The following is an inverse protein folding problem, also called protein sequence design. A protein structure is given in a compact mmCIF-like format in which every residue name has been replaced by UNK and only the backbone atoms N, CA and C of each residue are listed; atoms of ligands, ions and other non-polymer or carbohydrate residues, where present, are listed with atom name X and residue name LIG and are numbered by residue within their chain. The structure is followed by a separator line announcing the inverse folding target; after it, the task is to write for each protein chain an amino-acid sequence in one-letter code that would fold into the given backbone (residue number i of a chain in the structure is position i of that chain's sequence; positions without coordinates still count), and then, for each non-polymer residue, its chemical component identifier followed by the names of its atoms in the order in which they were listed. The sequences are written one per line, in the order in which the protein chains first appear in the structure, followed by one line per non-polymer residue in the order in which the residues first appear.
data_IF_837551807524
#
_entry.id   IF_837551807524
#
_cell.length_a   1.000
_cell.length_b   1.000
_cell.length_c   1.000
_cell.angle_alpha   90.00
_cell.angle_beta   90.00
_cell.angle_gamma   90.00
#
_symmetry.space_group_name_H-M   'P 1'
#
loop_
_entity.id
_entity.type
_entity.pdbx_description
1 polymer ?
#
# COMPACT_ATOMS: atom_id res chain seq x y z
N UNK A 1 -51.46 -15.72 -34.74
CA UNK A 1 -50.23 -15.25 -35.49
C UNK A 1 -48.98 -15.34 -34.78
N UNK A 2 -47.69 -15.92 -35.70
CA UNK A 2 -46.40 -16.41 -34.71
C UNK A 2 -45.75 -15.14 -35.31
N UNK A 3 -44.72 -15.03 -33.75
CA UNK A 3 -44.29 -13.64 -33.99
C UNK A 3 -42.76 -13.85 -34.18
N UNK A 4 -41.72 -13.50 -35.19
CA UNK A 4 -40.00 -13.89 -35.63
C UNK A 4 -39.69 -12.87 -35.71
N UNK A 5 -38.17 -12.72 -35.00
CA UNK A 5 -37.47 -11.96 -35.14
C UNK A 5 -36.26 -12.29 -35.80
N UNK A 6 -35.35 -11.26 -36.79
CA UNK A 6 -34.70 -11.83 -37.68
C UNK A 6 -34.78 -13.53 -37.76
N UNK A 7 -36.30 -13.74 -38.37
CA UNK A 7 -36.38 -15.09 -39.03
C UNK A 7 -36.35 -16.50 -37.22
N UNK A 8 -36.02 -15.69 -36.29
CA UNK A 8 -36.01 -16.51 -34.92
C UNK A 8 -37.39 -16.55 -34.23
N UNK A 9 -38.38 -17.63 -34.05
CA UNK A 9 -39.52 -17.50 -33.39
C UNK A 9 -39.47 -16.66 -31.88
N UNK A 10 -40.19 -15.94 -31.89
CA UNK A 10 -40.03 -15.18 -30.31
C UNK A 10 -41.40 -15.33 -29.25
N UNK A 11 -42.44 -15.45 -29.94
CA UNK A 11 -43.64 -16.06 -29.45
C UNK A 11 -44.86 -15.56 -30.17
N UNK A 12 -46.08 -15.72 -29.78
CA UNK A 12 -47.17 -15.29 -30.38
C UNK A 12 -47.95 -14.19 -29.69
N UNK A 13 -48.41 -13.54 -30.66
CA UNK A 13 -49.86 -12.38 -30.31
C UNK A 13 -51.09 -13.20 -30.53
N UNK A 14 -52.18 -12.68 -29.97
CA UNK A 14 -53.53 -12.96 -29.47
C UNK A 14 -54.32 -12.59 -30.64
N UNK A 15 -54.88 -12.91 -31.41
CA UNK A 15 -56.11 -12.47 -32.45
C UNK A 15 -57.65 -12.45 -31.52
N UNK A 16 -58.20 -11.45 -32.07
CA UNK A 16 -59.99 -11.56 -31.57
C UNK A 16 -59.83 -9.99 -30.91
N UNK A 17 -58.73 -9.02 -30.92
CA UNK A 17 -59.07 -7.51 -30.53
C UNK A 17 -60.15 -7.02 -31.35
N UNK A 18 -61.00 -6.25 -30.99
CA UNK A 18 -61.82 -5.59 -31.44
C UNK A 18 -61.54 -4.40 -32.38
N UNK A 19 -61.94 -4.51 -33.65
CA UNK A 19 -61.94 -3.23 -34.67
C UNK A 19 -63.24 -3.30 -35.19
N UNK A 20 -63.61 -2.58 -35.04
CA UNK A 20 -65.23 -2.13 -35.23
C UNK A 20 -64.62 -1.44 -36.98
N UNK A 21 -63.60 -0.56 -36.67
CA UNK A 21 -63.16 0.45 -38.10
C UNK A 21 -62.77 -0.67 -39.26
N UNK A 22 -62.02 -1.93 -38.85
CA UNK A 22 -62.03 -2.60 -39.78
C UNK A 22 -63.27 -3.89 -40.07
N UNK A 23 -64.25 -3.08 -39.54
CA UNK A 23 -65.59 -4.16 -40.00
C UNK A 23 -66.24 -3.28 -40.85
N UNK A 24 -66.07 -2.18 -40.25
CA UNK A 24 -66.77 -0.65 -41.34
C UNK A 24 -66.25 -0.63 -43.08
N UNK A 25 -65.26 -0.68 -42.54
CA UNK A 25 -64.22 -0.74 -44.16
C UNK A 25 -64.38 -2.03 -45.05
N UNK A 26 -64.67 -3.08 -44.20
CA UNK A 26 -64.86 -4.76 -45.17
C UNK A 26 -65.91 -5.12 -44.19
N UNK A 27 -67.32 -4.69 -44.79
CA UNK A 27 -68.47 -5.40 -44.13
C UNK A 27 -68.71 -6.42 -44.54
N UNK A 28 -68.48 -7.39 -45.59
CA UNK A 28 -68.24 -8.76 -46.62
C UNK A 28 -67.65 -9.75 -45.44
N UNK A 29 -66.54 -9.36 -44.35
CA UNK A 29 -65.83 -10.07 -43.71
C UNK A 29 -66.71 -10.30 -42.40
N UNK A 30 -67.47 -11.70 -42.37
CA UNK A 30 -68.14 -11.56 -40.69
C UNK A 30 -67.52 -11.77 -39.56
N UNK A 31 -66.10 -11.96 -39.56
CA UNK A 31 -65.43 -11.88 -38.14
C UNK A 31 -64.48 -10.51 -38.17
N UNK A 32 -64.84 -9.52 -39.23
CA UNK A 32 -64.15 -8.05 -39.31
C UNK A 32 -64.16 -7.38 -37.90
N UNK A 33 -65.20 -7.61 -36.93
CA UNK A 33 -64.79 -6.82 -35.66
C UNK A 33 -63.95 -7.45 -34.91
N UNK A 34 -63.49 -8.77 -35.07
CA UNK A 34 -62.48 -8.93 -34.08
C UNK A 34 -61.12 -9.42 -34.47
N UNK A 35 -61.20 -8.78 -35.92
CA UNK A 35 -59.83 -8.52 -36.71
C UNK A 35 -58.38 -8.26 -36.12
N UNK A 36 -58.61 -7.13 -35.10
CA UNK A 36 -57.90 -7.03 -34.26
C UNK A 36 -56.67 -8.00 -33.26
N UNK A 37 -55.15 -8.13 -33.28
CA UNK A 37 -54.30 -8.92 -32.45
C UNK A 37 -53.43 -7.78 -32.12
N UNK A 38 -53.36 -8.38 -30.42
CA UNK A 38 -51.92 -7.50 -29.63
C UNK A 38 -51.27 -8.87 -28.76
N UNK A 39 -50.02 -8.09 -28.41
CA UNK A 39 -49.29 -9.77 -27.81
C UNK A 39 -48.21 -8.92 -27.40
N UNK A 40 -47.41 -9.43 -25.75
CA UNK A 40 -46.21 -8.92 -25.41
C UNK A 40 -45.21 -10.08 -25.93
N UNK A 41 -44.16 -9.54 -26.63
CA UNK A 41 -42.96 -10.52 -26.55
C UNK A 41 -41.65 -10.11 -26.28
N UNK A 42 -41.27 -10.81 -25.04
CA UNK A 42 -40.16 -10.69 -24.60
C UNK A 42 -39.13 -10.58 -25.41
N UNK A 43 -38.36 -9.63 -25.44
CA UNK A 43 -36.58 -9.32 -25.86
C UNK A 43 -35.49 -9.30 -25.16
N UNK A 44 -36.04 -10.12 -23.60
CA UNK A 44 -34.86 -10.07 -22.85
C UNK A 44 -33.66 -10.31 -23.49
N UNK A 45 -33.55 -11.52 -24.39
CA UNK A 45 -32.20 -12.35 -24.90
C UNK A 45 -32.37 -11.70 -26.42
N UNK A 46 -32.89 -10.76 -26.77
CA UNK A 46 -32.33 -10.50 -28.05
C UNK A 46 -31.54 -9.18 -28.04
N UNK A 47 -30.42 -9.11 -28.80
CA UNK A 47 -29.29 -8.65 -28.74
C UNK A 47 -29.76 -6.99 -29.26
N UNK A 48 -28.99 -6.08 -28.96
CA UNK A 48 -29.17 -4.65 -28.94
C UNK A 48 -29.11 -4.44 -30.91
N UNK A 49 -29.59 -2.82 -31.44
CA UNK A 49 -29.59 -2.95 -32.83
C UNK A 49 -30.82 -3.21 -34.10
N UNK A 50 -30.52 -2.60 -35.40
CA UNK A 50 -31.65 -2.51 -36.35
C UNK A 50 -31.78 -4.36 -36.37
N UNK A 51 -33.42 -4.89 -36.34
CA UNK A 51 -33.79 -6.05 -35.93
C UNK A 51 -34.60 -6.12 -37.22
N UNK A 52 -35.24 -6.97 -37.90
CA UNK A 52 -36.63 -7.25 -38.89
C UNK A 52 -37.97 -7.86 -38.08
N UNK A 53 -38.52 -7.50 -37.38
CA UNK A 53 -39.53 -8.73 -36.79
C UNK A 53 -40.57 -8.81 -38.20
N UNK A 54 -41.19 -10.00 -38.33
CA UNK A 54 -42.03 -10.66 -39.07
C UNK A 54 -43.20 -11.29 -38.34
N UNK A 55 -44.66 -10.85 -38.57
CA UNK A 55 -45.63 -11.46 -37.95
C UNK A 55 -46.39 -12.41 -39.22
N UNK A 56 -45.99 -13.76 -38.66
CA UNK A 56 -46.74 -14.39 -39.37
C UNK A 56 -48.60 -14.46 -38.99
N UNK A 57 -49.31 -14.80 -40.14
CA UNK A 57 -50.84 -14.81 -40.09
C UNK A 57 -51.09 -16.35 -40.63
N UNK A 58 -51.61 -17.30 -39.76
CA UNK A 58 -51.74 -18.32 -40.36
C UNK A 58 -53.41 -18.45 -40.35
N UNK A 59 -54.44 -18.84 -41.42
CA UNK A 59 -55.69 -18.76 -41.56
C UNK A 59 -56.05 -20.03 -41.30
N UNK A 60 -57.26 -20.56 -40.88
CA UNK A 60 -57.86 -21.63 -40.36
C UNK A 60 -57.46 -22.94 -41.46
N UNK A 61 -57.95 -22.40 -43.08
CA UNK A 61 -57.19 -22.78 -44.10
C UNK A 61 -56.23 -23.54 -44.41
N UNK A 62 -55.66 -22.82 -43.59
CA UNK A 62 -53.86 -23.10 -43.29
C UNK A 62 -52.88 -22.50 -44.51
N UNK A 63 -52.78 -21.32 -44.95
CA UNK A 63 -53.07 -20.18 -45.46
C UNK A 63 -52.38 -19.21 -44.66
N UNK A 64 -50.73 -19.08 -44.98
CA UNK A 64 -49.94 -18.12 -44.66
C UNK A 64 -49.82 -16.75 -45.23
N UNK A 65 -50.00 -15.76 -44.45
CA UNK A 65 -49.53 -14.58 -44.57
C UNK A 65 -48.37 -13.68 -44.18
N UNK A 66 -47.65 -13.21 -44.03
CA UNK A 66 -46.18 -12.80 -43.45
C UNK A 66 -46.23 -11.28 -43.75
N UNK A 67 -45.83 -10.45 -43.04
CA UNK A 67 -45.49 -9.19 -42.96
C UNK A 67 -44.48 -8.33 -42.05
N UNK A 68 -43.16 -7.82 -42.66
CA UNK A 68 -42.00 -7.94 -42.10
C UNK A 68 -41.85 -5.59 -41.60
N UNK A 69 -41.56 -5.73 -40.67
CA UNK A 69 -40.90 -4.34 -40.13
C UNK A 69 -39.83 -4.42 -39.88
N UNK A 70 -39.09 -3.09 -39.99
CA UNK A 70 -37.72 -2.84 -38.87
C UNK A 70 -37.74 -2.18 -37.92
N UNK A 71 -37.39 -2.46 -36.89
CA UNK A 71 -37.34 -1.77 -35.95
C UNK A 71 -35.99 -2.01 -34.99
N UNK A 72 -35.91 -0.91 -33.62
CA UNK A 72 -34.53 -0.94 -33.46
C UNK A 72 -34.90 -1.08 -31.89
N UNK A 73 -34.18 -1.98 -31.39
CA UNK A 73 -34.14 -2.57 -30.23
C UNK A 73 -32.73 -1.75 -29.31
N UNK A 74 -33.41 -1.06 -28.41
CA UNK A 74 -32.55 -0.14 -27.67
C UNK A 74 -32.68 -0.44 -26.09
N UNK A 75 -31.73 -1.16 -25.82
CA UNK A 75 -31.50 -1.53 -24.09
C UNK A 75 -30.93 -0.13 -23.35
N UNK A 76 -31.94 0.12 -22.11
CA UNK A 76 -30.99 1.29 -21.63
C UNK A 76 -29.98 0.69 -21.20
N UNK A 77 -28.88 1.44 -21.05
CA UNK A 77 -27.48 1.13 -20.42
C UNK A 77 -27.78 1.28 -18.76
N UNK A 78 -27.59 0.50 -18.10
CA UNK A 78 -27.42 1.20 -16.13
C UNK A 78 -26.18 1.44 -15.69
N UNK A 79 -26.29 2.74 -15.46
CA UNK A 79 -24.58 3.59 -15.35
C UNK A 79 -24.31 2.58 -14.12
N UNK A 80 -22.70 2.23 -13.59
CA UNK A 80 -22.18 1.89 -12.73
C UNK A 80 -22.34 2.62 -11.35
N UNK A 81 -22.69 2.20 -10.28
CA UNK A 81 -23.17 2.42 -9.20
C UNK A 81 -22.40 1.46 -7.67
N UNK A 82 -21.45 2.18 -7.14
CA UNK A 82 -21.02 1.97 -5.60
C UNK A 82 -20.93 2.78 -4.66
N UNK A 83 -20.62 2.09 -3.37
CA UNK A 83 -20.26 2.66 -2.50
C UNK A 83 -19.34 1.96 -1.47
N UNK A 84 -18.23 2.56 -0.79
CA UNK A 84 -17.20 2.41 -0.30
C UNK A 84 -17.45 2.29 1.36
N UNK A 85 -17.89 0.87 1.82
CA UNK A 85 -18.26 1.38 3.64
C UNK A 85 -17.65 1.17 4.30
N UNK A 86 -16.13 1.27 3.96
CA UNK A 86 -14.84 0.84 4.68
C UNK A 86 -13.56 1.09 4.13
N UNK A 87 -12.76 1.72 4.18
CA UNK A 87 -12.87 2.62 5.31
C UNK A 87 -13.08 3.96 5.35
N UNK A 88 -13.66 4.05 6.50
CA UNK A 88 -13.92 5.35 6.67
C UNK A 88 -12.89 6.37 6.39
N UNK A 89 -13.21 7.95 6.21
CA UNK A 89 -11.86 9.09 5.60
C UNK A 89 -11.38 8.84 7.48
N UNK A 90 -9.98 9.46 7.20
CA UNK A 90 -9.42 9.50 8.52
C UNK A 90 -9.72 8.15 9.54
N UNK A 91 -10.01 7.57 8.98
CA UNK A 91 -9.33 6.28 10.05
C UNK A 91 -8.51 6.13 10.49
N UNK A 92 -8.20 5.81 12.25
CA UNK A 92 -6.69 5.28 12.93
C UNK A 92 -6.42 3.94 12.67
N UNK A 93 -5.15 3.48 12.38
CA UNK A 93 -5.49 2.14 12.02
C UNK A 93 -3.88 1.91 12.84
N UNK A 94 -3.86 0.43 13.91
CA UNK A 94 -2.77 0.57 14.96
C UNK A 94 -2.45 -1.05 14.20
N UNK A 95 -3.09 -1.79 13.53
CA UNK A 95 -3.08 -2.78 12.89
C UNK A 95 -2.16 -2.93 11.37
N UNK A 96 -1.43 -4.17 10.94
CA UNK A 96 -1.38 -4.73 9.95
C UNK A 96 -2.15 -4.56 8.54
N UNK A 97 -3.32 -4.92 8.97
CA UNK A 97 -4.42 -5.11 8.13
C UNK A 97 -5.40 -4.04 7.94
N UNK A 98 -5.94 -3.49 6.71
CA UNK A 98 -6.96 -2.48 6.63
C UNK A 98 -8.49 -3.30 6.07
N UNK A 99 -9.35 -3.32 6.65
CA UNK A 99 -10.87 -4.15 5.87
C UNK A 99 -10.75 -2.87 4.94
N UNK A 100 -11.77 -3.58 3.49
CA UNK A 100 -11.96 -2.94 2.67
C UNK A 100 -13.34 -3.34 2.65
N UNK A 101 -14.79 -2.48 2.68
CA UNK A 101 -15.63 -2.92 2.33
C UNK A 101 -16.55 -2.39 1.13
N UNK A 102 -17.77 -2.69 0.95
CA UNK A 102 -18.50 -2.14 0.29
C UNK A 102 -19.63 -2.55 -0.59
N UNK A 103 -20.44 -2.05 -1.72
CA UNK A 103 -21.01 -2.22 -2.55
C UNK A 103 -20.70 -1.81 -4.22
N UNK A 104 -21.06 -2.99 -5.28
CA UNK A 104 -20.50 -2.21 -6.59
C UNK A 104 -21.44 -2.92 -7.57
N UNK A 105 -21.79 -2.44 -8.39
CA UNK A 105 -22.73 -2.67 -9.19
C UNK A 105 -22.84 -2.33 -10.76
N UNK A 106 -22.55 -2.91 -11.64
CA UNK A 106 -22.38 -2.66 -13.08
C UNK A 106 -23.04 -3.64 -13.89
N UNK A 107 -23.80 -3.34 -15.09
CA UNK A 107 -24.66 -4.03 -16.03
C UNK A 107 -23.85 -5.31 -16.83
N UNK A 108 -22.41 -5.49 -16.62
CA UNK A 108 -21.84 -6.48 -17.08
C UNK A 108 -20.98 -7.16 -16.18
N UNK A 109 -21.60 -6.76 -14.80
CA UNK A 109 -20.83 -7.75 -13.57
C UNK A 109 -19.67 -6.65 -13.36
N UNK A 110 -19.05 -7.02 -11.86
CA UNK A 110 -17.85 -6.44 -11.50
C UNK A 110 -16.80 -7.92 -12.21
N UNK A 111 -15.34 -7.36 -12.75
CA UNK A 111 -14.82 -8.18 -12.58
C UNK A 111 -13.36 -7.94 -10.86
N UNK A 112 -13.44 -7.45 -10.54
CA UNK A 112 -12.31 -6.58 -9.38
C UNK A 112 -12.21 -5.65 -8.68
N UNK A 113 -11.90 -5.52 -7.68
CA UNK A 113 -11.70 -4.26 -7.08
C UNK A 113 -9.75 -4.43 -6.44
N UNK A 114 -9.76 -3.65 -7.07
CA UNK A 114 -7.60 -3.19 -6.64
C UNK A 114 -7.80 -2.36 -5.63
N UNK A 115 -6.89 -2.35 -4.80
CA UNK A 115 -6.45 -1.61 -4.00
C UNK A 115 -5.04 -1.25 -3.55
N UNK A 116 -4.69 0.27 -3.75
CA UNK A 116 -3.46 0.45 -3.98
C UNK A 116 -3.01 1.54 -3.49
N UNK A 117 -1.66 2.02 -2.40
CA UNK A 117 -1.59 3.11 -1.74
C UNK A 117 0.34 3.46 -2.49
N UNK A 118 0.22 4.65 -2.67
CA UNK A 118 1.32 5.50 -3.15
C UNK A 118 1.95 4.49 -4.57
N UNK A 119 0.99 4.56 -5.14
CA UNK A 119 1.45 3.42 -6.42
C UNK A 119 1.90 1.79 -5.88
N UNK A 120 1.79 1.21 -4.89
CA UNK A 120 1.76 0.14 -4.25
C UNK A 120 0.54 -0.45 -4.56
N UNK A 121 1.21 -2.21 -5.02
CA UNK A 121 -0.11 -2.86 -4.94
C UNK A 121 -0.57 -3.64 -3.42
N UNK A 122 -1.82 -3.05 -2.95
CA UNK A 122 -2.21 -3.97 -1.96
C UNK A 122 -3.07 -5.37 -1.61
N UNK A 123 -3.36 -5.54 -3.20
CA UNK A 123 -3.88 -7.03 -3.53
C UNK A 123 -5.60 -6.80 -3.85
N UNK A 124 -6.66 -7.22 -4.46
CA UNK A 124 -7.54 -7.32 -4.54
C UNK A 124 -8.60 -7.80 -3.60
N UNK A 125 -10.13 -7.42 -3.79
CA UNK A 125 -10.83 -7.86 -3.12
C UNK A 125 -12.18 -8.82 -4.08
N UNK A 126 -12.78 -9.38 -3.67
CA UNK A 126 -13.53 -9.99 -4.31
C UNK A 126 -15.47 -9.73 -4.14
N UNK A 127 -16.06 -9.73 -5.01
CA UNK A 127 -17.82 -9.42 -4.99
C UNK A 127 -18.34 -11.02 -4.23
N UNK A 128 -19.42 -10.82 -4.01
CA UNK A 128 -20.31 -11.86 -3.67
C UNK A 128 -20.51 -12.07 -2.21
N UNK A 129 -20.49 -11.11 -1.27
CA UNK A 129 -20.93 -10.21 -0.23
C UNK A 129 -22.46 -10.06 -0.47
N UNK A 130 -23.54 -11.09 0.42
CA UNK A 130 -24.37 -10.81 0.30
C UNK A 130 -25.33 -9.34 0.36
N UNK A 131 -26.19 -8.24 -0.01
CA UNK A 131 -26.99 -7.37 -0.07
C UNK A 131 -27.95 -7.40 -0.41
N UNK A 132 -28.90 -7.98 0.03
CA UNK A 132 -30.00 -7.69 -0.13
C UNK A 132 -31.10 -6.08 -0.17
N UNK A 133 -30.51 -5.38 0.39
CA UNK A 133 -30.91 -3.79 0.72
C UNK A 133 -30.44 -2.99 -0.55
N UNK A 134 -29.21 -3.40 -1.29
CA UNK A 134 -29.05 -3.15 -2.90
C UNK A 134 -29.92 -3.56 -3.54
N UNK A 135 -30.40 -5.21 -3.70
CA UNK A 135 -31.07 -5.65 -4.42
C UNK A 135 -32.20 -5.19 -4.54
N UNK A 136 -32.77 -5.04 -3.32
CA UNK A 136 -34.27 -3.87 -2.91
C UNK A 136 -34.38 -2.55 -3.50
N UNK A 137 -32.97 -2.05 -3.57
CA UNK A 137 -33.10 -0.68 -4.32
C UNK A 137 -32.70 -0.18 -5.52
N UNK A 138 -31.88 -1.70 -6.50
CA UNK A 138 -31.44 -1.79 -7.83
C UNK A 138 -31.89 -3.09 -8.04
N UNK A 139 -33.14 -3.16 -8.22
CA UNK A 139 -33.73 -4.54 -8.71
C UNK A 139 -33.17 -4.85 -10.17
N UNK A 140 -32.56 -3.76 -11.25
CA UNK A 140 -32.70 -4.13 -12.96
C UNK A 140 -31.19 -4.34 -12.86
N UNK A 141 -30.37 -4.09 -11.46
CA UNK A 141 -28.96 -4.93 -12.08
C UNK A 141 -28.96 -6.52 -12.01
N UNK A 142 -28.15 -7.31 -12.58
CA UNK A 142 -27.71 -8.56 -12.67
C UNK A 142 -27.50 -8.88 -10.89
N UNK A 143 -26.29 -9.11 -10.45
CA UNK A 143 -25.70 -9.51 -9.28
C UNK A 143 -26.03 -8.72 -8.52
N UNK A 144 -26.97 -7.67 -7.92
CA UNK A 144 -27.69 -6.85 -7.20
C UNK A 144 -27.67 -7.61 -5.83
N UNK A 145 -27.86 -8.64 -5.85
CA UNK A 145 -27.84 -9.26 -4.56
C UNK A 145 -26.93 -9.78 -3.65
N UNK A 146 -25.66 -10.36 -4.39
CA UNK A 146 -24.33 -10.28 -3.76
C UNK A 146 -23.24 -9.28 -4.62
N UNK A 147 -23.96 -7.98 -4.68
CA UNK A 147 -23.14 -6.70 -5.07
C UNK A 147 -22.05 -6.32 -4.32
N UNK A 148 -22.10 -7.20 -2.64
CA UNK A 148 -21.15 -6.56 -1.48
C UNK A 148 -19.64 -7.18 -1.65
N UNK A 149 -19.04 -7.02 -1.26
CA UNK A 149 -17.43 -7.33 -0.84
C UNK A 149 -17.52 -6.84 0.57
N UNK A 150 -16.21 -7.74 0.94
CA UNK A 150 -15.64 -7.07 2.37
C UNK A 150 -14.41 -8.20 2.37
N UNK A 151 -12.82 -7.44 2.02
CA UNK A 151 -12.11 -8.28 2.68
C UNK A 151 -11.10 -7.22 3.45
N UNK A 152 -9.62 -8.07 3.76
CA UNK A 152 -8.81 -7.17 4.21
C UNK A 152 -7.17 -7.35 3.43
N UNK A 153 -6.95 -5.80 3.40
CA UNK A 153 -5.44 -5.94 2.37
C UNK A 153 -4.19 -5.43 3.75
N UNK A 154 -2.94 -6.31 3.10
CA UNK A 154 -1.92 -6.40 3.85
C UNK A 154 -1.15 -4.47 4.22
N UNK A 155 -1.39 -3.97 4.86
CA UNK A 155 -0.73 -2.51 5.18
C UNK A 155 0.71 -2.55 6.12
N UNK A 156 1.37 -3.25 6.71
CA UNK A 156 2.31 -3.34 6.85
C UNK A 156 3.73 -2.49 6.36
N UNK A 157 3.50 -2.65 5.33
CA UNK A 157 4.59 -1.92 4.23
C UNK A 157 4.52 -0.85 4.41
N UNK A 158 3.37 0.13 4.45
CA UNK A 158 2.92 1.64 4.41
C UNK A 158 3.50 2.35 5.76
N UNK A 159 3.92 3.23 5.48
CA UNK A 159 4.65 4.02 6.70
C UNK A 159 3.70 4.45 7.91
N UNK A 160 4.17 4.69 8.76
CA UNK A 160 3.39 5.71 9.48
C UNK A 160 3.03 6.93 9.56
N UNK A 161 1.85 7.21 10.11
CA UNK A 161 1.20 8.72 9.71
C UNK A 161 0.07 8.24 8.88
N UNK A 162 -0.04 10.07 7.65
CA UNK A 162 -0.78 9.87 6.65
C UNK A 162 -1.04 9.08 5.36
N UNK A 163 -1.83 8.08 5.27
CA UNK A 163 -1.56 7.50 3.84
C UNK A 163 -2.88 7.77 3.03
N UNK A 164 -2.95 7.72 1.75
CA UNK A 164 -4.11 7.54 0.76
C UNK A 164 -4.00 5.85 0.09
N UNK A 165 -4.99 5.59 0.68
CA UNK A 165 -5.59 4.23 -0.30
C UNK A 165 -6.36 4.28 -1.40
N UNK A 166 -6.02 4.07 -2.49
CA UNK A 166 -6.81 4.20 -3.71
C UNK A 166 -7.65 2.78 -4.26
N UNK A 167 -8.66 2.75 -4.29
CA UNK A 167 -9.88 1.58 -4.26
C UNK A 167 -10.41 1.83 -5.73
N UNK A 168 -9.90 0.73 -6.47
CA UNK A 168 -9.98 0.95 -8.04
C UNK A 168 -11.63 -0.13 -8.17
N UNK A 169 -12.33 -0.17 -8.76
CA UNK A 169 -13.69 -0.96 -8.66
C UNK A 169 -13.89 -1.19 -10.41
N UNK A 170 -13.37 -2.44 -11.09
CA UNK A 170 -12.96 -2.74 -12.38
C UNK A 170 -14.28 -3.68 -12.93
N UNK A 171 -15.15 -2.90 -13.84
CA UNK A 171 -16.19 -3.88 -14.35
C UNK A 171 -15.70 -4.76 -15.49
N UNK A 172 -16.40 -5.90 -15.85
CA UNK A 172 -16.54 -6.97 -16.68
C UNK A 172 -16.18 -6.28 -18.41
N UNK A 173 -17.17 -4.57 -18.46
CA UNK A 173 -16.78 -3.71 -19.81
C UNK A 173 -15.29 -3.34 -19.56
N UNK A 174 -14.35 -3.37 -18.64
CA UNK A 174 -13.51 -2.81 -18.64
C UNK A 174 -13.49 -1.41 -18.04
N UNK A 175 -14.65 -0.42 -17.74
CA UNK A 175 -15.24 0.97 -17.41
C UNK A 175 -14.73 0.48 -15.93
N UNK A 176 -14.05 1.85 -14.97
CA UNK A 176 -13.59 1.86 -13.56
C UNK A 176 -14.35 2.77 -12.75
N UNK A 177 -14.75 2.81 -11.81
CA UNK A 177 -14.62 4.22 -10.74
C UNK A 177 -13.94 3.79 -9.53
N UNK A 178 -13.10 5.16 -9.41
CA UNK A 178 -11.81 4.84 -8.61
C UNK A 178 -12.24 5.88 -7.00
N UNK A 179 -11.80 5.48 -6.04
CA UNK A 179 -12.24 5.95 -4.82
C UNK A 179 -11.02 5.87 -3.92
N UNK A 180 -10.62 7.59 -3.26
CA UNK A 180 -9.37 7.79 -2.00
C UNK A 180 -10.14 7.92 -0.89
N UNK A 181 -8.97 7.02 -0.19
CA UNK A 181 -9.57 7.21 1.60
C UNK A 181 -8.23 7.86 1.73
N UNK A 182 -8.76 8.44 2.63
CA UNK A 182 -7.12 8.61 3.58
C UNK A 182 -7.24 8.29 4.81
N UNK A 183 -6.46 7.58 5.40
CA UNK A 183 -6.08 6.73 6.44
C UNK A 183 -4.58 6.95 7.80
N UNK A 184 -4.90 7.10 8.84
CA UNK A 184 -3.53 7.51 9.68
C UNK A 184 -2.64 6.38 10.59
N UNK A 185 -1.89 5.69 9.96
CA UNK A 185 -1.49 4.85 10.12
C UNK A 185 -0.44 4.82 11.68
N UNK A 186 -1.11 4.08 13.03
CA UNK A 186 -0.49 4.48 14.15
C UNK A 186 0.13 3.33 14.44
N UNK A 187 1.79 3.37 14.17
CA UNK A 187 2.70 2.03 14.80
C UNK A 187 3.35 2.51 15.77
N UNK A 188 4.12 2.01 16.70
CA UNK A 188 5.38 2.51 17.08
C UNK A 188 6.33 2.47 16.26
N UNK A 189 7.07 3.31 16.23
CA UNK A 189 8.23 3.64 15.16
C UNK A 189 9.57 2.37 15.89
N UNK A 190 9.46 1.66 14.67
CA UNK A 190 10.91 0.93 15.20
C UNK A 190 11.95 1.15 14.65
N UNK A 191 12.93 1.21 15.62
CA UNK A 191 14.37 2.05 15.49
C UNK A 191 15.58 0.48 15.70
N UNK A 192 16.50 0.76 14.61
CA UNK A 192 17.50 -0.61 14.55
C UNK A 192 18.49 0.00 14.78
N UNK A 193 19.10 -0.29 16.16
CA UNK A 193 20.23 0.32 16.88
C UNK A 193 21.23 -0.61 16.40
N UNK A 194 21.68 -0.52 15.14
CA UNK A 194 23.60 -0.92 15.32
C UNK A 194 24.63 -0.89 15.73
N UNK A 195 25.39 -1.49 17.28
CA UNK A 195 25.92 -1.49 17.94
C UNK A 195 27.99 -2.11 17.05
N UNK A 196 28.65 -1.08 16.44
CA UNK A 196 29.19 -1.88 15.15
C UNK A 196 30.03 -2.73 15.95
N UNK A 197 30.84 -3.73 14.87
CA UNK A 197 31.98 -4.56 15.23
C UNK A 197 30.87 -5.89 15.56
N UNK A 198 32.14 -6.91 16.14
CA UNK A 198 31.71 -7.89 16.85
C UNK A 198 30.70 -9.02 16.20
N UNK A 199 31.17 -8.96 15.21
CA UNK A 199 30.36 -10.10 13.78
C UNK A 199 31.38 -11.02 13.66
N UNK A 200 31.77 -12.11 13.35
CA UNK A 200 32.43 -12.73 13.15
C UNK A 200 33.96 -12.55 13.60
N UNK A 201 34.91 -12.37 12.49
CA UNK A 201 36.45 -12.00 13.02
C UNK A 201 36.39 -10.25 13.17
N UNK A 202 35.64 -9.52 13.29
CA UNK A 202 35.66 -7.91 13.05
C UNK A 202 35.93 -7.53 14.49
N UNK A 203 36.90 -7.39 14.93
CA UNK A 203 37.22 -6.65 16.31
C UNK A 203 36.77 -4.98 16.98
N UNK A 204 36.63 -4.07 15.57
CA UNK A 204 37.52 -2.63 15.37
C UNK A 204 38.26 -2.46 15.95
N UNK A 205 38.40 -1.18 16.03
CA UNK A 205 39.71 -0.72 16.67
C UNK A 205 39.83 -0.89 18.12
N UNK A 206 41.30 -0.76 18.61
CA UNK A 206 41.76 -1.23 20.16
C UNK A 206 43.00 -0.03 20.32
N UNK A 207 43.24 0.73 21.01
CA UNK A 207 44.09 1.69 21.77
C UNK A 207 44.22 1.18 23.55
N UNK A 208 45.80 1.22 23.57
CA UNK A 208 45.72 1.20 25.10
C UNK A 208 46.56 2.46 25.13
N UNK A 209 45.92 3.61 26.22
CA UNK A 209 46.42 4.48 27.31
C UNK A 209 46.77 4.13 28.88
N UNK A 210 48.11 4.87 28.99
CA UNK A 210 48.66 4.77 30.33
C UNK A 210 47.81 3.50 31.11
N UNK A 211 48.05 2.11 30.52
CA UNK A 211 47.24 1.15 31.15
C UNK A 211 45.89 0.78 30.83
N UNK A 212 45.06 1.99 30.37
CA UNK A 212 43.55 1.68 30.15
C UNK A 212 43.14 1.37 28.60
N UNK A 213 43.01 0.40 28.38
CA UNK A 213 42.35 -0.51 27.07
C UNK A 213 41.32 0.80 26.89
N UNK A 214 40.98 1.33 25.36
CA UNK A 214 39.79 1.50 25.06
C UNK A 214 39.60 0.57 23.68
N UNK A 215 38.55 -0.53 23.34
CA UNK A 215 38.05 -1.08 22.36
C UNK A 215 37.05 -0.46 22.10
N UNK A 216 37.03 -0.50 20.75
CA UNK A 216 35.52 0.39 20.04
C UNK A 216 34.25 -0.76 20.07
N UNK A 217 34.60 -1.73 20.12
CA UNK A 217 33.76 -2.92 20.33
C UNK A 217 32.59 -2.98 21.33
N UNK A 218 33.50 -2.65 22.29
CA UNK A 218 32.96 -2.46 23.86
C UNK A 218 32.01 -0.78 24.02
N UNK A 219 32.69 -0.09 23.12
CA UNK A 219 32.32 1.67 23.82
C UNK A 219 31.08 1.77 22.90
N UNK A 220 30.96 0.67 21.68
CA UNK A 220 29.69 0.75 20.03
C UNK A 220 28.84 0.23 21.62
N UNK A 221 28.96 -0.40 21.94
CA UNK A 221 28.06 -1.33 22.83
C UNK A 221 27.41 -0.45 24.07
N UNK A 222 28.43 0.10 25.21
CA UNK A 222 27.92 0.98 25.77
C UNK A 222 27.53 1.57 25.75
N UNK A 223 26.99 2.58 24.30
CA UNK A 223 26.58 3.48 24.08
C UNK A 223 25.02 3.05 23.58
N UNK A 224 24.96 2.33 22.57
CA UNK A 224 24.27 1.31 21.72
C UNK A 224 23.02 1.36 23.23
N UNK A 225 22.86 0.52 23.63
CA UNK A 225 22.63 0.15 25.42
C UNK A 225 21.99 1.61 26.18
N UNK A 226 22.53 2.74 26.03
CA UNK A 226 21.99 3.75 26.47
C UNK A 226 20.73 4.67 25.25
N UNK A 227 21.81 4.36 24.08
CA UNK A 227 20.50 5.16 23.60
C UNK A 227 19.30 3.96 23.17
N UNK A 228 19.28 2.73 23.00
CA UNK A 228 18.19 1.86 23.16
C UNK A 228 17.16 2.50 24.27
N UNK A 229 17.57 2.75 25.36
CA UNK A 229 17.02 2.85 27.17
C UNK A 229 16.16 4.44 26.46
N UNK A 230 16.95 5.14 26.07
CA UNK A 230 16.36 6.64 26.21
C UNK A 230 15.27 6.78 24.89
N UNK A 231 15.80 5.59 23.89
CA UNK A 231 14.42 5.65 22.50
C UNK A 231 13.46 4.99 23.30
N UNK A 232 13.43 4.05 23.86
CA UNK A 232 12.27 3.08 24.62
C UNK A 232 11.60 4.46 25.55
N UNK A 233 12.18 5.26 25.92
CA UNK A 233 11.81 6.01 27.07
C UNK A 233 11.10 7.06 26.56
N UNK A 234 11.26 7.41 24.97
CA UNK A 234 10.56 8.08 24.22
C UNK A 234 9.39 7.77 23.51
N UNK A 235 9.04 5.94 23.48
CA UNK A 235 7.98 5.22 23.34
C UNK A 235 7.99 4.60 21.51
N UNK A 236 9.90 4.45 21.37
CA UNK A 236 9.67 3.86 20.31
C UNK A 236 10.04 2.28 20.74
N UNK A 237 9.79 1.56 19.41
CA UNK A 237 10.12 0.05 19.41
C UNK A 237 11.56 -0.20 19.01
N UNK A 238 12.52 -0.84 19.88
CA UNK A 238 14.32 -1.07 19.37
C UNK A 238 14.30 -2.10 18.93
N UNK A 239 14.64 -2.14 18.06
CA UNK A 239 15.71 -3.50 17.85
C UNK A 239 17.14 -3.30 17.65
N UNK A 240 18.03 -4.12 18.33
CA UNK A 240 18.99 -4.35 17.97
C UNK A 240 19.94 -5.21 17.50
N UNK A 241 20.86 -4.92 16.89
CA UNK A 241 22.05 -5.89 15.51
C UNK A 241 22.43 -6.64 16.05
N UNK A 242 22.85 -7.08 17.50
CA UNK A 242 23.62 -7.56 18.47
C UNK A 242 23.09 -7.21 19.86
N UNK A 243 22.99 -8.15 20.44
CA UNK A 243 23.10 -7.89 22.56
C UNK A 243 24.49 -7.80 23.17
N UNK A 244 24.27 -7.69 24.22
CA UNK A 244 25.52 -7.33 24.82
C UNK A 244 26.25 -9.08 25.09
N UNK A 245 27.06 -8.99 25.04
CA UNK A 245 28.18 -10.45 24.87
C UNK A 245 27.85 -11.22 23.78
N UNK A 246 26.95 -10.68 22.93
CA UNK A 246 26.73 -11.76 21.53
C UNK A 246 27.91 -11.11 20.60
N UNK A 247 28.41 -12.01 19.85
CA UNK A 247 28.82 -12.28 18.61
C UNK A 247 28.58 -12.89 17.46
N UNK A 248 27.53 -12.78 16.33
CA UNK A 248 27.03 -13.63 15.73
C UNK A 248 28.44 -13.61 14.63
N UNK A 249 27.94 -15.05 14.11
CA UNK A 249 28.52 -16.00 13.04
C UNK A 249 28.90 -15.12 12.03
N UNK A 250 29.32 -14.94 11.57
CA UNK A 250 29.90 -14.69 9.70
C UNK A 250 31.39 -15.18 9.46
N UNK A 251 30.99 -15.47 8.05
CA UNK A 251 31.93 -16.34 7.77
C UNK A 251 33.21 -14.87 7.14
N UNK A 252 32.66 -13.99 6.44
CA UNK A 252 33.67 -12.81 5.90
C UNK A 252 32.93 -11.21 6.55
N UNK A 253 33.44 -10.42 6.34
CA UNK A 253 32.86 -8.77 6.75
C UNK A 253 31.79 -8.82 6.01
N UNK A 254 31.47 -8.89 4.22
CA UNK A 254 30.38 -8.50 3.65
C UNK A 254 29.00 -9.49 4.17
N UNK A 255 29.28 -10.39 4.91
CA UNK A 255 28.13 -11.19 5.48
C UNK A 255 27.83 -10.80 6.81
N UNK A 256 28.51 -10.60 7.33
CA UNK A 256 28.37 -9.52 9.06
C UNK A 256 27.79 -8.06 8.54
N UNK A 257 27.79 -7.39 7.37
CA UNK A 257 27.28 -5.98 7.02
C UNK A 257 25.82 -6.49 6.45
N UNK A 258 25.79 -7.49 6.05
CA UNK A 258 24.12 -8.07 5.30
C UNK A 258 23.71 -8.15 6.16
N UNK A 259 23.59 -8.94 7.07
CA UNK A 259 22.86 -9.72 8.47
C UNK A 259 22.30 -8.75 9.47
N UNK A 260 23.08 -7.00 9.52
CA UNK A 260 22.96 -5.93 10.00
C UNK A 260 21.97 -5.88 9.27
N UNK A 261 22.17 -5.29 8.16
CA UNK A 261 21.09 -4.42 7.16
C UNK A 261 19.41 -5.30 7.12
N UNK A 262 19.79 -7.46 7.14
CA UNK A 262 18.53 -7.94 6.68
C UNK A 262 18.08 -7.79 8.35
N UNK A 263 18.88 -7.66 9.36
CA UNK A 263 17.66 -7.53 10.53
C UNK A 263 16.75 -5.74 10.56
N UNK A 264 17.32 -4.64 10.10
CA UNK A 264 16.70 -3.46 9.82
C UNK A 264 15.59 -3.82 9.04
N UNK A 265 15.45 -4.58 7.53
CA UNK A 265 15.02 -4.51 6.50
C UNK A 265 13.70 -5.21 7.04
N UNK A 266 14.14 -6.35 7.89
CA UNK A 266 12.49 -7.59 7.82
C UNK A 266 12.27 -7.09 8.95
N UNK A 267 12.51 -6.08 10.18
CA UNK A 267 11.60 -5.69 10.79
C UNK A 267 10.63 -4.16 10.20
N UNK A 268 11.33 -3.76 8.98
CA UNK A 268 10.53 -2.85 8.64
C UNK A 268 11.06 -1.48 9.29
N UNK A 269 11.80 -1.21 9.72
CA UNK A 269 12.71 -0.10 10.64
C UNK A 269 12.17 1.16 9.82
N UNK A 270 11.96 2.07 10.78
CA UNK A 270 11.82 3.61 10.53
C UNK A 270 13.21 4.39 10.46
N UNK A 271 14.07 3.68 11.27
CA UNK A 271 15.10 4.78 11.07
C UNK A 271 16.67 3.25 11.23
N UNK A 272 17.01 3.27 11.06
CA UNK A 272 18.80 2.70 11.17
C UNK A 272 19.62 3.66 11.95
N UNK A 273 20.22 3.60 13.19
CA UNK A 273 21.31 4.58 13.58
C UNK A 273 22.56 3.13 14.11
N UNK A 274 23.18 3.22 13.29
CA UNK A 274 24.79 2.58 13.01
C UNK A 274 25.91 3.11 14.26
N UNK A 275 26.36 2.53 15.45
CA UNK A 275 27.40 3.24 16.24
C UNK A 275 28.79 3.24 16.56
N UNK A 276 29.50 3.65 15.97
CA UNK A 276 31.16 3.48 15.71
C UNK A 276 31.74 4.66 16.58
N UNK A 277 33.21 4.11 16.75
CA UNK A 277 33.81 5.16 17.49
C UNK A 277 35.53 5.25 16.89
N UNK A 278 35.84 6.34 15.89
CA UNK A 278 36.51 6.33 14.71
C UNK A 278 38.30 6.66 15.79
N UNK A 279 39.30 6.14 14.59
CA UNK A 279 40.08 5.71 14.48
C UNK A 279 41.47 6.28 13.61
N UNK A 280 42.34 6.97 13.63
CA UNK A 280 43.19 7.02 13.28
C UNK A 280 44.84 7.27 13.29
N UNK A 281 45.54 6.88 11.88
CA UNK A 281 46.94 7.14 11.98
C UNK A 281 47.15 7.93 12.73
N UNK A 282 46.91 9.47 12.91
CA UNK A 282 46.88 10.47 13.76
C UNK A 282 46.17 10.48 14.91
N UNK A 283 46.89 10.61 16.19
CA UNK A 283 47.25 10.82 17.56
C UNK A 283 45.92 12.21 18.01
N UNK A 284 46.83 12.86 16.75
CA UNK A 284 45.49 14.60 17.01
C UNK A 284 44.27 14.46 16.12
N UNK A 285 43.73 13.26 15.86
CA UNK A 285 42.73 13.17 15.46
C UNK A 285 41.12 13.59 16.16
N UNK A 286 40.65 14.37 16.01
CA UNK A 286 39.45 14.38 17.27
C UNK A 286 37.65 14.88 16.61
N UNK A 287 37.17 14.92 17.09
CA UNK A 287 35.59 15.27 16.99
C UNK A 287 34.63 14.29 16.61
N UNK A 288 33.39 14.73 16.31
CA UNK A 288 32.62 14.19 16.29
C UNK A 288 31.55 14.40 14.36
N UNK A 289 31.49 13.09 13.51
CA UNK A 289 30.95 12.85 12.05
C UNK A 289 30.04 11.92 12.34
N UNK A 290 28.84 12.07 11.53
CA UNK A 290 27.81 11.39 10.92
C UNK A 290 27.87 10.80 9.30
N UNK A 291 27.62 9.58 8.88
CA UNK A 291 27.61 9.62 7.19
C UNK A 291 26.03 8.96 6.85
N UNK A 292 25.77 9.34 5.68
CA UNK A 292 24.70 8.97 5.16
C UNK A 292 25.00 8.17 3.62
N UNK A 293 24.49 7.69 3.12
CA UNK A 293 24.42 7.13 1.22
C UNK A 293 23.15 8.04 0.59
N UNK A 294 23.58 8.78 -0.33
CA UNK A 294 22.99 9.29 -1.09
C UNK A 294 22.90 8.25 -2.74
N UNK A 295 23.68 7.33 -2.10
CA UNK A 295 23.43 6.05 -3.33
C UNK A 295 22.54 4.92 -2.88
N UNK A 296 21.75 4.83 -3.91
CA UNK A 296 20.25 4.11 -3.76
C UNK A 296 20.21 3.31 -4.81
N UNK A 297 21.38 3.03 -5.66
CA UNK A 297 20.88 1.55 -6.90
C UNK A 297 21.00 0.34 -6.07
N UNK A 298 20.93 0.16 -5.17
CA UNK A 298 21.06 -1.57 -4.61
C UNK A 298 19.99 -1.33 -4.05
N UNK A 299 18.93 -0.68 -4.34
CA UNK A 299 17.16 -0.37 -3.50
C UNK A 299 16.22 -0.57 -4.67
N UNK A 300 14.96 -1.70 -4.15
CA UNK A 300 13.99 -1.23 -4.77
C UNK A 300 13.26 -1.47 -4.00
N UNK A 301 11.74 -0.67 -4.82
CA UNK A 301 10.46 -0.89 -4.16
C UNK A 301 10.18 -0.04 -2.86
N UNK A 302 11.68 1.32 -2.33
CA UNK A 302 11.48 2.16 -1.42
C UNK A 302 11.59 3.76 -2.06
N UNK A 303 11.02 4.16 -1.13
CA UNK A 303 10.81 6.14 -1.44
C UNK A 303 12.19 6.17 -1.25
N UNK A 304 13.20 6.20 -1.94
CA UNK A 304 14.63 6.51 -2.12
C UNK A 304 14.35 8.13 -1.61
N UNK A 305 14.01 8.89 -2.04
CA UNK A 305 13.68 10.42 -1.91
C UNK A 305 13.73 10.41 -0.18
N UNK A 306 13.23 9.77 0.16
CA UNK A 306 12.73 10.35 1.43
C UNK A 306 13.75 9.14 2.38
N UNK A 307 14.03 8.38 1.86
CA UNK A 307 15.44 7.69 2.92
C UNK A 307 16.27 9.07 2.47
N UNK A 308 16.82 9.44 1.28
CA UNK A 308 18.20 10.09 1.60
C UNK A 308 17.85 11.39 2.70
N UNK A 309 16.25 12.19 2.07
CA UNK A 309 16.31 13.44 2.62
C UNK A 309 16.17 13.43 3.77
N UNK A 310 15.54 12.32 4.67
CA UNK A 310 15.43 12.35 6.14
C UNK A 310 16.94 11.88 6.40
N UNK A 311 17.77 10.90 6.35
CA UNK A 311 18.77 10.54 6.64
C UNK A 311 19.79 11.80 6.85
N UNK A 312 19.63 13.20 5.66
CA UNK A 312 20.57 13.72 5.62
C UNK A 312 19.90 15.00 7.23
N UNK A 313 18.45 15.05 6.94
CA UNK A 313 17.82 15.91 8.30
C UNK A 313 18.58 15.51 9.31
N UNK A 314 18.24 14.26 9.77
CA UNK A 314 18.56 13.83 11.21
C UNK A 314 20.21 13.71 11.26
N UNK A 315 20.83 13.02 10.43
CA UNK A 315 22.62 13.19 10.51
C UNK A 315 22.64 14.55 10.36
N UNK A 316 22.81 15.49 10.13
CA UNK A 316 22.87 17.16 10.37
C UNK A 316 22.75 17.81 11.49
N UNK A 317 21.23 16.97 12.16
CA UNK A 317 20.53 17.70 13.67
C UNK A 317 21.62 17.37 14.06
N UNK A 318 21.92 15.47 14.47
CA UNK A 318 22.74 14.83 14.65
C UNK A 318 24.29 15.38 15.50
N UNK A 319 24.75 15.80 14.44
CA UNK A 319 26.29 16.32 14.16
C UNK A 319 26.19 17.71 14.78
N UNK A 320 25.53 18.03 14.48
CA UNK A 320 25.31 19.77 15.51
C UNK A 320 24.81 19.30 16.76
N UNK A 321 24.12 18.73 17.55
CA UNK A 321 23.53 19.23 18.59
C UNK A 321 24.36 17.90 19.52
N UNK A 322 25.15 17.33 18.86
CA UNK A 322 26.11 16.34 19.45
C UNK A 322 27.62 17.06 19.55
N UNK A 323 27.90 17.96 18.82
CA UNK A 323 29.21 18.67 18.53
C UNK A 323 28.86 19.91 19.54
N UNK A 324 28.01 20.84 19.59
CA UNK A 324 27.49 21.70 20.67
C UNK A 324 27.30 21.44 22.22
N UNK A 325 26.55 20.37 22.06
CA UNK A 325 26.16 19.75 23.80
C UNK A 325 27.39 19.37 24.15
N UNK A 326 28.06 19.14 23.74
CA UNK A 326 29.12 17.59 24.43
C UNK A 326 30.59 18.79 24.47
N UNK A 327 30.46 19.66 23.70
CA UNK A 327 31.55 20.36 23.35
C UNK A 327 32.52 19.36 22.46
N UNK A 328 32.32 18.90 21.13
CA UNK A 328 33.36 18.31 20.29
C UNK A 328 33.35 19.16 18.86
N UNK A 329 34.51 18.81 18.53
CA UNK A 329 34.61 19.46 16.66
C UNK A 329 33.82 19.08 16.19
N UNK A 330 32.76 19.54 15.34
CA UNK A 330 31.98 19.30 14.07
C UNK A 330 32.64 19.00 13.30
N UNK A 331 32.80 17.89 12.55
CA UNK A 331 33.48 17.38 11.26
C UNK A 331 32.24 17.16 10.22
N UNK A 332 30.68 17.27 10.48
CA UNK A 332 30.17 17.43 9.52
C UNK A 332 29.14 16.26 9.05
N UNK A 333 27.77 16.35 8.85
CA UNK A 333 27.68 15.15 7.77
C UNK A 333 28.52 14.94 6.71
N UNK A 334 28.34 13.21 6.51
CA UNK A 334 29.41 13.14 4.88
C UNK A 334 28.18 12.35 4.18
N UNK A 335 28.46 12.11 3.03
CA UNK A 335 28.01 11.38 1.74
C UNK A 335 29.05 10.02 1.78
N UNK A 336 28.99 8.90 1.97
CA UNK A 336 29.51 8.23 1.88
C UNK A 336 28.64 6.31 1.87
N UNK A 337 29.18 5.55 0.71
CA UNK A 337 28.38 4.47 -0.02
C UNK A 337 28.37 2.98 1.31
N UNK A 338 29.16 3.27 3.17
CA UNK A 338 28.87 2.57 3.82
C UNK A 338 27.85 1.35 3.52
N UNK A 339 28.29 0.22 3.88
CA UNK A 339 27.20 -0.67 3.40
C UNK A 339 26.24 -0.92 3.83
N UNK A 340 26.27 -0.63 5.24
CA UNK A 340 24.57 -0.58 6.31
C UNK A 340 23.39 0.79 5.90
N UNK A 341 24.64 1.87 5.67
CA UNK A 341 23.74 2.80 5.07
C UNK A 341 23.17 2.91 3.78
N UNK A 342 24.05 2.31 2.95
CA UNK A 342 23.84 2.20 1.58
C UNK A 342 22.53 1.37 1.25
N UNK A 343 22.60 -0.32 2.19
CA UNK A 343 21.34 -1.28 1.63
C UNK A 343 20.15 -1.30 2.11
N UNK A 344 20.11 -0.46 3.45
CA UNK A 344 19.10 -0.36 4.36
C UNK A 344 17.95 0.37 3.80
N UNK A 345 16.83 -0.30 3.89
CA UNK A 345 15.12 0.43 2.95
C UNK A 345 15.11 1.71 3.79
N UNK A 346 15.26 2.01 4.78
CA UNK A 346 15.06 3.32 5.29
C UNK A 346 15.87 4.31 5.71
N UNK A 347 15.27 5.43 6.44
CA UNK A 347 16.48 6.81 6.39
C UNK A 347 17.69 6.06 7.30
N UNK A 348 19.07 6.06 6.85
CA UNK A 348 20.02 5.42 8.10
C UNK A 348 21.09 6.35 8.01
N UNK A 349 21.74 6.61 9.07
CA UNK A 349 23.08 7.08 9.96
C UNK A 349 24.13 6.18 10.53
N UNK A 350 25.50 6.39 10.26
CA UNK A 350 26.24 6.08 10.99
C UNK A 350 26.95 7.04 11.25
N UNK A 351 27.27 6.99 12.94
CA UNK A 351 27.80 8.16 13.53
C UNK A 351 29.05 7.45 14.04
N UNK A 352 30.23 8.20 13.72
CA UNK A 352 31.36 8.46 14.51
C UNK A 352 31.72 9.31 15.83
N UNK A 353 31.88 8.35 16.83
CA UNK A 353 31.73 9.56 18.33
C UNK A 353 33.01 9.97 18.74
N UNK A 354 33.78 10.46 18.20
CA UNK A 354 35.29 10.81 18.66
C UNK A 354 35.95 9.77 18.04
N UNK A 355 37.70 10.00 18.40
CA UNK A 355 38.82 9.16 17.81
C UNK A 355 39.06 8.25 19.35
N UNK A 356 39.30 7.34 19.13
CA UNK A 356 39.90 5.94 20.51
C UNK A 356 41.11 6.35 20.02
N UNK A 357 41.97 6.96 18.75
CA UNK A 357 43.09 7.09 18.65
C UNK A 357 43.90 7.99 19.31
N UNK A 358 42.86 9.42 19.70
CA UNK A 358 43.67 10.52 20.71
C UNK A 358 43.21 10.16 22.05
N UNK A 359 44.44 10.35 23.00
CA UNK A 359 44.12 9.83 24.55
C UNK A 359 42.51 10.66 24.96
N UNK A 360 42.49 11.70 24.95
CA UNK A 360 42.14 12.71 24.93
C UNK A 360 40.74 12.50 25.04
N UNK A 361 40.17 12.11 23.47
CA UNK A 361 38.95 11.97 23.30
C UNK A 361 38.74 10.58 23.95
N UNK A 362 39.48 9.46 23.63
CA UNK A 362 39.28 8.40 24.35
C UNK A 362 39.06 8.34 25.52
N UNK A 363 39.53 8.87 26.43
CA UNK A 363 39.30 9.39 27.91
C UNK A 363 37.40 9.83 28.20
N UNK A 364 37.13 11.04 27.49
CA UNK A 364 35.92 11.74 26.98
C UNK A 364 35.05 10.68 26.73
N UNK A 365 35.18 10.30 25.08
CA UNK A 365 34.20 9.14 24.71
C UNK A 365 33.61 7.94 25.57
N UNK A 366 34.42 7.37 26.50
CA UNK A 366 34.34 6.56 27.38
C UNK A 366 33.54 6.52 28.93
N UNK A 367 33.78 7.82 28.92
CA UNK A 367 33.03 8.02 30.03
C UNK A 367 31.23 8.00 30.15
N UNK A 368 30.81 7.09 31.37
CA UNK A 368 29.12 6.70 31.19
C UNK A 368 28.43 8.29 31.42
N UNK A 369 29.19 9.33 31.81
CA UNK A 369 28.05 10.34 31.70
C UNK A 369 28.17 11.25 30.40
N UNK A 370 29.22 11.01 29.82
CA UNK A 370 29.39 11.67 28.16
C UNK A 370 28.24 10.92 27.21
N UNK A 371 28.71 9.40 27.27
CA UNK A 371 27.54 8.22 26.83
C UNK A 371 26.36 8.94 27.17
N UNK A 372 25.97 8.75 28.34
CA UNK A 372 24.38 9.03 29.16
C UNK A 372 24.21 10.35 28.49
N UNK A 373 24.74 11.45 28.04
CA UNK A 373 24.08 12.71 27.38
C UNK A 373 24.12 12.47 25.72
N UNK A 374 24.92 11.68 25.44
CA UNK A 374 25.11 11.84 23.58
C UNK A 374 23.84 10.85 23.59
N UNK A 375 23.51 9.73 24.44
CA UNK A 375 22.54 8.97 24.11
C UNK A 375 20.94 9.88 24.34
N UNK A 376 20.41 10.64 25.09
CA UNK A 376 19.85 11.54 25.52
C UNK A 376 19.40 12.74 23.91
N UNK A 377 20.49 13.04 23.55
CA UNK A 377 20.96 13.86 22.30
C UNK A 377 20.33 13.32 21.19
N UNK A 378 20.65 12.13 20.88
CA UNK A 378 20.35 11.01 20.04
C UNK A 378 18.89 10.69 20.22
N UNK A 379 18.33 10.07 21.25
CA UNK A 379 16.63 9.88 21.32
C UNK A 379 16.35 11.37 21.17
N UNK A 380 16.65 12.65 21.58
CA UNK A 380 15.56 13.90 21.31
C UNK A 380 15.60 14.05 19.82
N UNK A 381 16.58 14.21 19.37
CA UNK A 381 16.83 14.57 17.74
C UNK A 381 15.38 13.37 17.19
N UNK A 382 15.67 12.11 17.15
CA UNK A 382 15.00 11.29 16.89
C UNK A 382 13.64 11.34 16.84
N UNK A 383 13.29 11.53 18.10
CA UNK A 383 11.90 11.97 18.76
C UNK A 383 11.51 13.65 17.85
N UNK A 384 12.15 14.46 17.84
CA UNK A 384 12.09 15.47 16.99
C UNK A 384 11.44 15.36 15.56
N UNK A 385 12.70 14.30 14.60
CA UNK A 385 12.63 14.40 13.36
C UNK A 385 12.28 13.40 13.08
N UNK A 386 12.05 12.80 13.03
CA UNK A 386 11.07 11.16 12.83
C UNK A 386 9.64 11.01 13.41
#
# INVERSE_FOLDING_TARGET
MNVYINGSYVGKALVGTSRPDVAAAYPGYSSGINAGFNGNIDITNISTGRKTIEIEIVANDGTVQSHTRDISIVKEKLPAKSYIDKPGNNLTVSDDKLNIAGWALDETGIKEIKVTSNGKDLGTIKTGVSRPDVAAAYPKYPDAATSGFDGTVNISKLPSGKNVIKIEIIANSGESQIYEKTINIKRNRVIVIDAGHNYGGDTGAVRTFNGVKYDETELNMQLAEKVKAELIKKGFEVVMTRNTGERPVSSNLRESLQQRVDIANNCNADLFISIHHNASTSSSAYGFEAYYSSDTSALSGVDTNYKVNKSKEIGTALVNNASSQLSMYNRGLKDDAFYVVKNTNMPAILIENGFISNPTEAAKISSSSYQQKLAEIIANVVSEKL
#
